data_IF_197590419275
#
_entry.id   IF_197590419275
#
_cell.length_a   1.000
_cell.length_b   1.000
_cell.length_c   1.000
_cell.angle_alpha   90.00
_cell.angle_beta   90.00
_cell.angle_gamma   90.00
#
_symmetry.space_group_name_H-M   'P 1'
#
loop_
_entity.id
_entity.type
_entity.pdbx_description
1 polymer ?
#
# COMPACT_ATOMS: atom_id res chain seq x y z
N UNK A 1 35.32 1.91 -6.30
CA UNK A 1 34.26 3.28 -6.65
C UNK A 1 33.62 3.19 -5.13
N UNK A 2 32.89 4.63 -5.02
CA UNK A 2 32.26 4.74 -4.10
C UNK A 2 30.79 4.28 -4.49
N UNK A 3 29.71 3.95 -3.71
CA UNK A 3 28.83 3.37 -4.64
C UNK A 3 27.65 4.27 -4.03
N UNK A 4 27.14 5.31 -4.54
CA UNK A 4 26.70 6.27 -4.41
C UNK A 4 25.33 5.61 -3.64
N UNK A 5 24.86 6.27 -2.65
CA UNK A 5 23.72 5.83 -1.78
C UNK A 5 22.59 6.27 -2.18
N UNK A 6 21.60 5.45 -2.65
CA UNK A 6 20.54 5.48 -3.47
C UNK A 6 19.41 6.20 -2.40
N UNK A 7 19.11 7.29 -2.72
CA UNK A 7 17.73 8.01 -2.30
C UNK A 7 16.76 7.17 -2.11
N UNK A 8 15.78 7.42 -0.78
CA UNK A 8 14.93 6.13 -0.58
C UNK A 8 13.41 7.85 -0.48
N UNK A 9 12.52 7.45 -1.00
CA UNK A 9 11.24 8.34 -0.81
C UNK A 9 10.43 7.65 0.26
N UNK A 10 9.88 7.52 1.03
CA UNK A 10 9.04 7.46 2.14
C UNK A 10 7.29 8.14 1.78
N UNK A 11 6.83 7.67 1.17
CA UNK A 11 4.94 8.29 1.10
C UNK A 11 4.19 8.00 2.05
N UNK A 12 3.76 9.06 2.76
CA UNK A 12 3.23 9.00 4.23
C UNK A 12 1.62 9.44 3.75
N UNK A 13 0.34 8.82 3.87
CA UNK A 13 -0.59 9.28 3.63
C UNK A 13 -1.45 9.59 5.18
N UNK A 14 -1.64 10.83 5.39
CA UNK A 14 -2.56 11.05 6.52
C UNK A 14 -3.97 11.82 6.22
N UNK A 15 -4.84 11.36 7.03
CA UNK A 15 -6.37 11.65 7.33
C UNK A 15 -6.87 10.78 8.33
N UNK A 16 -6.77 12.11 9.64
CA UNK A 16 -7.29 11.90 10.98
C UNK A 16 -7.00 11.05 11.81
N UNK A 17 -5.43 11.12 11.96
CA UNK A 17 -4.43 9.81 12.34
C UNK A 17 -3.64 10.66 13.56
N UNK A 18 -4.39 11.20 14.40
CA UNK A 18 -3.83 12.30 15.20
C UNK A 18 -2.90 11.78 16.57
N UNK A 19 -3.51 10.08 16.66
CA UNK A 19 -2.67 9.86 17.57
C UNK A 19 -1.33 8.58 17.68
N UNK A 20 -1.41 8.97 16.19
CA UNK A 20 -0.46 7.71 15.52
C UNK A 20 0.49 8.64 14.75
N UNK A 21 0.46 9.73 13.73
CA UNK A 21 1.27 10.60 13.20
C UNK A 21 2.38 10.85 13.40
N UNK A 22 2.78 11.03 14.65
CA UNK A 22 4.22 11.27 15.63
C UNK A 22 4.85 9.92 15.30
N UNK A 23 4.74 9.32 15.96
CA UNK A 23 4.99 7.66 16.45
C UNK A 23 5.90 7.48 14.45
N UNK A 24 4.09 7.52 13.88
CA UNK A 24 4.60 7.28 12.38
C UNK A 24 6.36 8.24 11.75
N UNK A 25 5.53 9.61 11.83
CA UNK A 25 7.10 10.31 11.27
C UNK A 25 8.41 9.71 12.07
N UNK A 26 8.33 9.94 13.56
CA UNK A 26 9.59 9.23 14.14
C UNK A 26 9.90 8.15 13.83
N UNK A 27 9.10 7.23 13.11
CA UNK A 27 9.72 5.79 12.85
C UNK A 27 10.56 6.01 11.71
N UNK A 28 10.13 7.19 10.62
CA UNK A 28 10.78 7.03 9.49
C UNK A 28 11.98 8.08 9.93
N UNK A 29 12.24 9.11 10.54
CA UNK A 29 13.21 9.55 10.80
C UNK A 29 14.42 9.19 11.58
N UNK A 30 13.98 8.05 12.58
CA UNK A 30 15.05 7.27 12.92
C UNK A 30 15.43 6.12 12.16
N UNK A 31 15.30 5.74 11.04
CA UNK A 31 15.92 4.51 10.16
C UNK A 31 17.22 5.21 10.33
N UNK A 32 18.20 3.57 10.68
CA UNK A 32 19.46 3.54 10.47
C UNK A 32 19.81 3.56 8.94
N UNK A 33 19.27 3.44 7.99
CA UNK A 33 19.63 4.46 6.83
C UNK A 33 19.30 5.61 6.20
N UNK A 34 20.03 6.56 6.02
CA UNK A 34 20.41 8.43 6.19
C UNK A 34 19.76 9.06 4.99
N UNK A 35 19.73 8.56 3.72
CA UNK A 35 19.95 9.15 2.33
C UNK A 35 18.35 8.75 2.03
N UNK A 36 17.55 9.91 2.98
CA UNK A 36 15.96 9.41 2.77
C UNK A 36 15.36 10.88 2.77
N UNK A 37 14.06 11.10 2.23
CA UNK A 37 13.17 11.86 2.23
C UNK A 37 11.96 11.14 2.85
N UNK A 38 11.06 12.17 3.19
CA UNK A 38 9.90 11.95 3.52
C UNK A 38 8.93 12.48 3.07
N UNK A 39 7.64 12.23 2.41
CA UNK A 39 6.54 13.09 1.55
C UNK A 39 5.31 12.76 2.76
N UNK A 40 4.89 14.03 3.27
CA UNK A 40 3.51 13.52 3.94
C UNK A 40 2.54 14.48 3.35
N UNK A 41 1.35 13.09 2.92
CA UNK A 41 0.07 14.56 2.44
C UNK A 41 -0.94 13.86 3.33
N UNK A 42 -1.34 14.96 3.85
CA UNK A 42 -2.59 15.03 4.90
C UNK A 42 -3.74 15.48 3.59
N UNK A 43 -5.09 14.69 3.76
CA UNK A 43 -6.21 14.15 3.06
C UNK A 43 -7.50 15.59 3.50
N UNK A 44 -7.02 16.60 4.04
CA UNK A 44 -8.12 17.32 4.84
C UNK A 44 -8.46 16.83 5.93
N UNK A 45 -7.10 16.87 6.63
CA UNK A 45 -7.60 16.33 8.26
C UNK A 45 -8.00 17.36 9.25
N UNK A 46 -9.12 17.19 10.18
CA UNK A 46 -9.48 18.14 10.76
C UNK A 46 -9.26 17.85 12.55
N UNK A 47 -8.85 17.07 12.62
CA UNK A 47 -8.02 16.49 14.03
C UNK A 47 -6.59 17.20 14.26
N UNK A 48 -5.85 16.85 15.11
CA UNK A 48 -4.21 17.64 15.83
C UNK A 48 -3.64 17.32 14.71
N UNK A 49 -3.98 16.20 13.97
CA UNK A 49 -2.58 15.54 13.30
C UNK A 49 -2.31 16.41 12.58
N UNK A 50 -3.06 17.43 11.66
CA UNK A 50 -2.48 18.66 10.65
C UNK A 50 -1.65 19.39 11.58
N UNK A 51 -1.87 19.80 12.64
CA UNK A 51 -1.06 20.96 13.33
C UNK A 51 0.37 20.24 13.43
N UNK A 52 0.39 19.07 14.28
CA UNK A 52 1.43 18.07 14.11
C UNK A 52 2.00 18.46 12.51
N UNK A 53 1.81 17.93 11.64
CA UNK A 53 2.35 18.15 10.21
C UNK A 53 3.28 19.09 9.85
N UNK A 54 2.24 20.48 10.54
CA UNK A 54 2.64 21.93 9.82
C UNK A 54 3.85 21.67 10.86
N UNK A 55 4.15 21.62 12.26
CA UNK A 55 5.06 21.91 13.24
C UNK A 55 6.25 21.27 12.90
N UNK A 56 6.21 20.41 12.06
CA UNK A 56 7.62 19.20 12.07
C UNK A 56 8.69 20.70 11.26
N UNK A 57 10.13 20.22 12.13
CA UNK A 57 11.33 21.39 11.25
C UNK A 57 12.12 20.62 11.24
N UNK A 58 12.00 19.48 9.99
CA UNK A 58 13.00 18.52 9.20
C UNK A 58 13.45 18.74 7.83
N UNK A 59 14.71 19.11 6.98
CA UNK A 59 14.81 19.43 6.08
C UNK A 59 14.17 17.77 4.99
N UNK A 60 14.60 16.55 5.47
CA UNK A 60 13.81 15.84 4.87
C UNK A 60 12.37 15.16 4.44
N UNK A 61 11.83 16.19 5.39
CA UNK A 61 10.59 15.76 5.50
C UNK A 61 9.53 17.31 4.62
N UNK A 62 9.12 16.68 3.46
CA UNK A 62 8.22 17.49 2.27
C UNK A 62 6.45 17.41 2.85
N UNK A 63 5.96 18.05 3.01
CA UNK A 63 4.82 18.04 3.33
C UNK A 63 3.80 18.71 2.06
N UNK A 64 2.79 18.12 1.96
CA UNK A 64 1.39 18.39 1.28
C UNK A 64 0.08 18.40 1.85
N UNK A 65 -0.57 19.70 1.52
CA UNK A 65 -1.92 19.76 1.99
C UNK A 65 -2.98 19.87 1.09
N UNK A 66 -3.85 18.69 0.91
CA UNK A 66 -5.13 18.78 0.68
C UNK A 66 -6.12 19.83 0.91
N UNK A 67 -6.18 20.80 -0.68
CA UNK A 67 -7.58 21.42 -0.11
C UNK A 67 -8.96 20.79 -0.18
N UNK A 68 -9.16 20.09 -0.65
CA UNK A 68 -10.77 19.33 -0.39
C UNK A 68 -9.89 17.62 -1.36
N UNK A 69 -11.82 16.60 -0.78
CA UNK A 69 -11.60 15.34 -1.33
C UNK A 69 -11.90 14.75 -2.77
N UNK A 70 -11.18 14.39 -3.37
CA UNK A 70 -11.90 14.36 -4.72
C UNK A 70 -12.25 13.31 -4.71
N UNK A 71 -12.26 12.13 -4.13
CA UNK A 71 -13.27 10.98 -4.17
C UNK A 71 -14.39 10.86 -2.95
N UNK A 72 -15.44 10.22 -2.83
CA UNK A 72 -16.07 9.68 -1.88
C UNK A 72 -15.49 8.78 -1.17
N UNK A 73 -14.43 7.83 -2.10
CA UNK A 73 -13.95 6.28 -1.87
C UNK A 73 -12.30 7.07 -0.58
N UNK A 74 -12.44 6.44 -0.01
CA UNK A 74 -11.36 7.02 1.15
C UNK A 74 -10.02 6.21 0.50
N UNK A 75 -10.68 4.93 -0.55
CA UNK A 75 -9.29 4.27 -1.11
C UNK A 75 -8.51 4.80 -2.30
N UNK A 76 -9.62 5.70 -3.03
CA UNK A 76 -9.16 6.63 -3.97
C UNK A 76 -8.81 7.59 -3.65
N UNK A 77 -8.96 8.53 -2.39
CA UNK A 77 -8.29 9.35 -2.10
C UNK A 77 -6.70 8.82 -1.39
N UNK A 78 -6.77 7.88 -1.15
CA UNK A 78 -4.74 7.38 -0.87
C UNK A 78 -4.48 7.17 -2.21
N UNK A 79 -5.24 6.21 -3.01
CA UNK A 79 -4.31 5.97 -4.10
C UNK A 79 -4.15 8.16 -4.85
N UNK A 80 -4.85 8.65 -5.08
CA UNK A 80 -4.57 9.83 -5.15
C UNK A 80 -4.04 10.89 -4.41
N UNK A 81 -3.41 10.56 -3.14
CA UNK A 81 -2.40 11.14 -2.01
C UNK A 81 -1.25 10.64 -2.50
N UNK A 82 -1.14 8.81 -2.66
CA UNK A 82 0.40 8.15 -2.90
C UNK A 82 0.48 8.89 -4.50
N UNK A 83 -0.02 9.17 -5.28
CA UNK A 83 0.02 9.66 -6.62
C UNK A 83 1.11 10.96 -6.69
N UNK A 84 0.16 12.19 -5.75
CA UNK A 84 0.53 13.66 -5.47
C UNK A 84 1.84 13.26 -5.02
N UNK A 85 2.12 12.49 -3.98
CA UNK A 85 3.31 11.91 -2.71
C UNK A 85 4.12 11.58 -4.27
N UNK A 86 4.29 10.89 -5.02
CA UNK A 86 5.18 10.17 -5.59
C UNK A 86 5.77 11.34 -6.44
N UNK A 87 4.49 12.02 -7.51
CA UNK A 87 5.25 13.53 -8.38
C UNK A 87 6.33 14.38 -7.50
N UNK A 88 6.10 14.66 -6.69
CA UNK A 88 7.29 15.40 -5.74
C UNK A 88 8.11 14.72 -4.98
N UNK A 89 8.37 13.44 -5.05
CA UNK A 89 9.52 12.76 -4.58
C UNK A 89 10.92 12.37 -5.53
N UNK A 90 11.73 11.98 -4.96
CA UNK A 90 12.61 11.95 -5.77
C UNK A 90 14.05 10.64 -5.61
N UNK A 91 13.40 9.79 -4.62
CA UNK A 91 14.42 8.61 -4.35
C UNK A 91 14.17 7.98 -5.48
N UNK A 92 14.56 6.77 -5.70
CA UNK A 92 15.07 5.84 -6.61
C UNK A 92 14.26 4.86 -6.21
N UNK A 93 13.88 4.17 -5.04
CA UNK A 93 13.20 3.17 -3.94
C UNK A 93 12.11 3.86 -3.43
N UNK A 94 10.61 3.83 -3.62
CA UNK A 94 9.79 4.13 -3.21
C UNK A 94 9.04 3.14 -1.68
N UNK A 95 9.04 3.79 -0.55
CA UNK A 95 8.07 3.16 0.20
C UNK A 95 6.91 3.72 0.34
N UNK A 96 5.86 3.26 0.49
CA UNK A 96 4.49 3.17 1.19
C UNK A 96 3.98 2.92 2.84
N UNK A 97 3.80 3.96 3.46
CA UNK A 97 3.67 4.29 4.73
C UNK A 97 1.97 4.81 5.11
N UNK A 98 1.39 4.46 5.46
CA UNK A 98 -0.32 4.78 5.84
C UNK A 98 0.49 5.28 7.74
N UNK A 99 -0.32 6.38 7.58
CA UNK A 99 0.36 6.95 9.22
C UNK A 99 -0.19 6.80 10.44
N UNK A 100 -1.31 5.43 10.48
CA UNK A 100 -1.34 4.61 11.49
C UNK A 100 -0.34 3.49 11.67
N UNK A 101 0.87 3.62 10.84
CA UNK A 101 1.36 2.54 11.32
C UNK A 101 3.31 2.97 11.71
N UNK A 102 3.86 1.95 11.72
CA UNK A 102 5.12 2.62 11.99
C UNK A 102 6.27 1.20 11.13
N UNK A 103 7.68 2.18 11.17
CA UNK A 103 8.55 0.95 10.16
C UNK A 103 9.71 0.38 11.86
N UNK A 104 10.39 -0.74 11.99
CA UNK A 104 11.39 -0.74 12.65
C UNK A 104 12.58 0.16 11.92
N UNK A 105 13.35 0.23 12.69
CA UNK A 105 14.94 1.30 12.67
C UNK A 105 15.55 0.65 11.25
N UNK A 106 15.91 -0.61 11.21
CA UNK A 106 16.73 -1.49 9.80
C UNK A 106 15.77 -1.76 8.86
N UNK A 107 14.56 -1.40 8.92
CA UNK A 107 14.07 -1.38 7.41
C UNK A 107 14.34 -0.90 6.22
N UNK A 108 14.48 0.43 6.65
CA UNK A 108 15.03 1.02 4.92
C UNK A 108 15.88 0.31 4.85
N UNK A 109 17.53 0.13 5.30
CA UNK A 109 18.48 -0.48 5.51
C UNK A 109 18.74 -1.55 4.83
N UNK A 110 17.50 -2.71 5.19
CA UNK A 110 17.75 -4.07 4.93
C UNK A 110 17.22 -4.08 3.31
N UNK A 111 16.00 -3.19 3.00
CA UNK A 111 15.15 -3.19 2.14
C UNK A 111 16.11 -2.66 0.42
N UNK A 112 16.90 -1.70 0.44
CA UNK A 112 18.06 -0.81 -0.23
C UNK A 112 19.09 -1.99 -0.61
N UNK A 113 19.53 -2.97 0.97
CA UNK A 113 20.83 -3.45 0.41
C UNK A 113 20.18 -4.92 -0.58
N UNK A 114 19.14 -5.22 -0.36
CA UNK A 114 18.84 -6.25 -0.76
C UNK A 114 17.80 -6.15 -2.31
N UNK A 115 18.05 -4.78 -2.92
CA UNK A 115 17.57 -3.80 -4.17
C UNK A 115 19.04 -4.11 -4.69
N UNK A 116 20.39 -3.55 -4.08
CA UNK A 116 21.85 -3.56 -4.54
C UNK A 116 22.03 -5.00 -4.68
N UNK A 117 21.34 -5.77 -3.95
CA UNK A 117 21.83 -7.37 -4.26
C UNK A 117 21.58 -7.83 -5.19
N UNK A 118 20.24 -7.55 -5.95
CA UNK A 118 19.59 -8.07 -7.16
C UNK A 118 18.46 -7.09 -7.67
N UNK A 119 19.70 -6.36 -8.56
CA UNK A 119 18.86 -5.06 -9.65
C UNK A 119 17.74 -5.27 -10.30
N UNK A 120 17.48 -6.52 -10.55
CA UNK A 120 16.33 -6.60 -11.41
C UNK A 120 15.15 -6.73 -10.93
N UNK A 121 15.12 -7.07 -8.93
CA UNK A 121 13.61 -6.35 -8.25
C UNK A 121 13.42 -5.63 -8.68
N UNK A 122 12.09 -5.57 -8.85
CA UNK A 122 11.07 -4.21 -8.94
C UNK A 122 9.87 -3.86 -8.03
N UNK A 123 10.21 -5.23 -6.53
CA UNK A 123 9.14 -4.95 -5.66
C UNK A 123 9.77 -5.69 -4.85
N UNK A 124 9.51 -5.18 -3.57
CA UNK A 124 9.67 -5.95 -2.13
C UNK A 124 8.57 -5.49 -1.27
N UNK A 125 8.39 -6.55 -0.24
CA UNK A 125 7.55 -6.35 0.95
C UNK A 125 7.69 -7.27 1.80
N UNK A 126 7.50 -7.39 2.65
CA UNK A 126 7.95 -7.47 4.45
C UNK A 126 6.57 -8.37 4.92
N UNK A 127 7.26 -8.76 6.13
CA UNK A 127 5.18 -9.07 7.04
C UNK A 127 5.12 -8.28 8.15
N UNK A 128 3.95 -8.06 8.43
CA UNK A 128 3.79 -6.97 8.86
C UNK A 128 3.86 -7.50 10.45
N UNK A 129 4.02 -6.99 11.48
CA UNK A 129 3.74 -6.96 13.19
C UNK A 129 2.38 -6.40 13.31
N UNK A 130 1.74 -6.93 13.53
CA UNK A 130 0.06 -6.86 13.88
C UNK A 130 0.03 -5.93 15.16
N UNK A 131 -0.02 -4.96 15.29
CA UNK A 131 -0.27 -4.04 16.76
C UNK A 131 -1.47 -3.69 16.80
N UNK A 132 -2.43 -4.10 18.16
CA UNK A 132 -3.55 -3.86 18.49
C UNK A 132 -3.55 -2.92 19.52
N UNK A 133 -3.85 -1.34 19.23
CA UNK A 133 -3.77 -0.50 20.02
C UNK A 133 -4.26 -0.37 21.54
N UNK A 134 -5.93 -0.99 21.62
CA UNK A 134 -6.86 -0.89 22.68
C UNK A 134 -5.85 -2.22 23.96
N UNK A 135 -5.42 -2.92 23.15
CA UNK A 135 -5.18 -4.30 24.30
C UNK A 135 -3.18 -3.91 24.20
N UNK A 136 -2.78 -3.15 23.81
CA UNK A 136 -1.24 -3.16 23.68
C UNK A 136 -0.49 -4.17 22.89
N UNK A 137 -1.27 -5.65 22.47
CA UNK A 137 -0.52 -6.37 22.16
C UNK A 137 -0.78 -6.72 20.58
N UNK A 138 0.78 -7.54 20.05
CA UNK A 138 1.61 -7.36 19.35
C UNK A 138 1.53 -8.95 18.48
N UNK A 139 1.04 -9.20 17.68
CA UNK A 139 1.54 -10.27 17.08
C UNK A 139 2.08 -10.51 15.72
N UNK A 140 2.87 -11.45 15.45
CA UNK A 140 3.40 -11.61 13.66
C UNK A 140 3.13 -12.75 13.61
N UNK A 141 2.23 -12.61 12.10
CA UNK A 141 1.50 -13.31 11.00
C UNK A 141 2.28 -13.13 10.19
N UNK A 142 2.58 -14.61 9.70
CA UNK A 142 2.91 -14.82 8.18
C UNK A 142 1.39 -15.00 7.19
N UNK A 143 1.40 -13.82 6.56
CA UNK A 143 0.39 -14.38 5.15
C UNK A 143 0.79 -14.69 4.63
N UNK A 144 0.36 -16.44 4.42
CA UNK A 144 0.80 -17.09 3.55
C UNK A 144 0.83 -16.34 2.12
N UNK A 145 1.97 -16.32 1.00
CA UNK A 145 2.07 -15.66 0.29
C UNK A 145 1.73 -16.65 -1.22
N UNK A 146 1.03 -17.97 -0.88
CA UNK A 146 0.64 -19.42 -1.72
C UNK A 146 -1.00 -18.98 -2.16
N UNK A 147 -0.61 -18.84 -3.58
CA UNK A 147 -2.16 -18.74 -4.11
C UNK A 147 -3.01 -20.18 -3.54
N UNK A 148 -4.01 -19.53 -2.76
CA UNK A 148 -4.81 -20.84 -2.60
C UNK A 148 -5.63 -21.35 -4.04
N UNK A 149 -5.59 -22.66 -4.20
CA UNK A 149 -6.43 -23.51 -5.55
C UNK A 149 -7.24 -23.07 -6.10
N UNK A 150 -8.65 -22.08 -5.28
CA UNK A 150 -9.53 -21.89 -5.87
C UNK A 150 -9.22 -20.62 -5.80
N UNK A 151 -8.11 -19.29 -5.34
CA UNK A 151 -8.27 -17.90 -5.47
C UNK A 151 -7.16 -17.25 -6.58
N UNK A 152 -7.47 -16.40 -7.85
CA UNK A 152 -6.87 -15.98 -9.14
C UNK A 152 -5.86 -15.45 -8.80
N UNK A 153 -5.35 -14.60 -7.47
CA UNK A 153 -4.38 -14.08 -6.57
C UNK A 153 -3.88 -14.75 -5.57
N UNK A 154 -2.86 -14.56 -5.38
CA UNK A 154 -1.93 -14.79 -3.78
C UNK A 154 -2.78 -13.81 -2.67
N UNK A 155 -2.85 -14.39 -1.35
CA UNK A 155 -3.01 -12.67 -0.43
C UNK A 155 -2.19 -12.19 0.07
N UNK A 156 -2.12 -11.02 0.02
CA UNK A 156 -1.24 -10.05 -0.06
C UNK A 156 -1.16 -9.22 1.58
N UNK A 157 -0.34 -8.57 1.72
CA UNK A 157 0.38 -7.58 3.23
C UNK A 157 -0.22 -6.36 2.96
N UNK A 158 -0.95 -5.99 3.98
CA UNK A 158 -1.05 -4.00 4.10
C UNK A 158 -0.19 -3.26 3.49
N UNK A 159 -0.54 -2.18 2.74
CA UNK A 159 0.47 -1.09 2.15
C UNK A 159 1.64 -0.96 2.87
N UNK A 160 1.63 -0.38 4.01
CA UNK A 160 3.00 0.02 5.15
C UNK A 160 4.33 -0.86 4.61
N UNK A 161 3.79 -2.22 4.34
CA UNK A 161 4.71 -3.50 4.50
C UNK A 161 5.73 -3.17 2.91
N UNK A 162 5.29 -1.95 2.03
CA UNK A 162 5.86 -2.16 0.45
C UNK A 162 7.04 -1.46 0.01
N UNK A 163 7.78 -2.01 -0.86
CA UNK A 163 8.06 -0.90 -1.43
C UNK A 163 8.23 -0.81 -3.20
N UNK A 164 9.27 -0.10 -3.80
CA UNK A 164 9.24 -0.32 -5.14
C UNK A 164 10.25 0.39 -5.76
N UNK A 165 11.14 -0.39 -7.03
CA UNK A 165 11.81 0.66 -7.82
C UNK A 165 11.06 1.73 -8.07
N UNK A 166 11.36 3.10 -8.42
CA UNK A 166 11.11 3.86 -8.87
C UNK A 166 10.28 3.59 -10.36
N UNK A 167 11.06 3.56 -10.86
CA UNK A 167 10.68 3.18 -12.47
C UNK A 167 9.47 2.35 -12.67
N UNK A 168 9.64 1.26 -12.15
CA UNK A 168 8.22 0.15 -12.26
C UNK A 168 7.06 0.38 -11.20
N UNK A 169 7.12 1.80 -10.01
CA UNK A 169 6.18 2.47 -9.67
C UNK A 169 5.54 3.33 -9.95
N UNK A 170 6.32 4.29 -11.20
CA UNK A 170 5.79 4.76 -12.25
C UNK A 170 5.24 4.26 -13.81
N UNK A 171 5.15 3.23 -13.98
CA UNK A 171 4.97 2.24 -14.41
C UNK A 171 3.37 1.87 -14.17
N UNK A 172 3.20 1.18 -12.63
CA UNK A 172 2.65 0.58 -12.26
C UNK A 172 1.28 2.00 -12.23
N UNK A 173 1.86 3.38 -11.58
CA UNK A 173 0.67 4.11 -11.54
C UNK A 173 0.07 4.57 -12.74
N UNK A 174 0.95 4.22 -13.68
CA UNK A 174 0.03 5.05 -15.07
C UNK A 174 -0.87 3.94 -15.48
N UNK A 175 -0.35 2.96 -15.38
CA UNK A 175 -1.33 1.78 -15.61
C UNK A 175 -2.69 1.27 -15.01
N UNK A 176 -2.83 1.74 -13.61
CA UNK A 176 -3.75 1.78 -12.78
C UNK A 176 -4.68 3.05 -13.29
N UNK A 177 -4.24 4.12 -13.42
CA UNK A 177 -5.14 5.36 -13.07
C UNK A 177 -6.24 5.63 -13.90
N UNK A 178 -6.23 4.87 -14.88
CA UNK A 178 -7.30 5.18 -16.12
C UNK A 178 -8.98 4.14 -14.89
N UNK A 179 -8.16 3.40 -14.19
CA UNK A 179 -9.69 2.90 -13.34
C UNK A 179 -10.14 3.27 -12.32
N UNK A 180 -9.44 4.56 -12.00
CA UNK A 180 -9.36 4.81 -10.00
C UNK A 180 -10.99 5.32 -10.01
N UNK A 181 -12.16 5.79 -10.82
CA UNK A 181 -13.54 5.65 -10.72
C UNK A 181 -14.27 4.80 -10.41
N UNK A 182 -13.46 3.90 -11.24
CA UNK A 182 -14.64 2.36 -11.80
C UNK A 182 -14.43 1.29 -10.42
N UNK A 183 -13.35 1.28 -9.89
CA UNK A 183 -12.98 0.68 -9.29
C UNK A 183 -12.45 1.26 -7.56
N UNK A 184 -13.57 1.71 -7.05
CA UNK A 184 -13.11 2.64 -5.61
C UNK A 184 -13.25 2.04 -4.59
N UNK A 185 -13.60 0.22 -4.12
CA UNK A 185 -13.41 -0.63 -3.18
C UNK A 185 -12.05 -0.94 -2.87
N UNK A 186 -11.30 -0.50 -3.93
CA UNK A 186 -9.52 -1.08 -3.89
C UNK A 186 -8.88 -0.27 -3.31
N UNK A 187 -8.31 -1.14 -2.39
CA UNK A 187 -6.75 -0.55 -1.78
C UNK A 187 -5.61 0.01 -2.81
N UNK A 188 -4.44 0.50 -2.87
CA UNK A 188 -3.27 0.64 -3.43
C UNK A 188 -2.53 -0.93 -3.44
N UNK A 189 -2.72 -1.69 -2.29
CA UNK A 189 -1.98 -2.76 -2.19
C UNK A 189 -3.01 -3.86 -2.72
N UNK A 190 -3.96 -4.34 -2.86
CA UNK A 190 -5.15 -5.00 -3.75
C UNK A 190 -4.28 -5.02 -5.34
N UNK A 191 -4.77 -3.59 -5.13
CA UNK A 191 -3.92 -2.80 -7.20
C UNK A 191 -2.64 -3.35 -7.29
N UNK A 192 -1.98 -3.52 -6.45
CA UNK A 192 0.20 -3.42 -6.50
C UNK A 192 -0.01 -4.68 -6.80
N UNK A 193 -0.45 -5.69 -5.45
CA UNK A 193 -0.17 -7.44 -6.04
C UNK A 193 -0.86 -8.07 -6.96
N UNK A 194 -2.26 -7.37 -7.69
CA UNK A 194 -2.60 -7.74 -8.51
C UNK A 194 -1.71 -7.42 -9.66
N UNK A 195 -1.20 -6.66 -9.96
CA UNK A 195 -0.46 -5.99 -11.16
C UNK A 195 0.76 -6.55 -11.33
N UNK A 196 1.65 -6.62 -9.78
CA UNK A 196 2.60 -7.62 -9.98
C UNK A 196 2.82 -9.37 -9.88
N UNK A 197 1.92 -9.93 -9.42
CA UNK A 197 1.36 -10.80 -9.44
C UNK A 197 1.18 -11.61 -11.17
N UNK A 198 0.90 -10.78 -12.22
CA UNK A 198 0.10 -11.33 -13.33
C UNK A 198 1.17 -10.39 -14.25
N UNK A 199 1.71 -9.34 -14.27
CA UNK A 199 2.73 -8.19 -15.08
C UNK A 199 3.88 -8.47 -14.17
N UNK A 200 4.47 -8.39 -13.39
CA UNK A 200 5.88 -8.88 -13.07
C UNK A 200 6.56 -9.71 -12.53
N UNK A 201 7.54 -10.14 -12.89
CA UNK A 201 8.27 -11.74 -12.40
C UNK A 201 9.06 -11.19 -11.30
N UNK A 202 9.90 -10.14 -11.54
CA UNK A 202 10.78 -9.22 -10.58
C UNK A 202 10.44 -8.89 -9.04
N UNK A 203 9.58 -9.56 -8.13
CA UNK A 203 9.06 -9.27 -6.78
C UNK A 203 9.72 -10.56 -5.58
N UNK A 204 10.11 -9.95 -4.46
CA UNK A 204 10.46 -10.87 -3.35
C UNK A 204 9.51 -10.37 -2.01
N UNK A 205 9.11 -11.37 -1.41
CA UNK A 205 8.51 -11.24 -0.03
C UNK A 205 9.29 -11.56 0.96
N UNK A 206 10.05 -10.82 1.86
CA UNK A 206 11.21 -10.91 2.72
C UNK A 206 10.79 -12.01 4.06
N UNK A 207 11.01 -12.54 4.49
CA UNK A 207 10.76 -13.42 5.68
C UNK A 207 11.42 -12.49 6.82
N UNK A 208 11.06 -11.42 6.77
CA UNK A 208 11.38 -10.26 8.02
C UNK A 208 9.66 -9.76 8.32
N UNK A 209 9.86 -9.18 9.80
CA UNK A 209 9.31 -8.56 10.05
C UNK A 209 9.61 -7.14 10.65
N UNK A 210 9.32 -6.09 9.67
CA UNK A 210 9.70 -4.73 9.67
C UNK A 210 9.24 -3.62 9.75
N UNK A 211 7.89 -3.81 9.49
CA UNK A 211 6.68 -2.91 9.53
C UNK A 211 5.98 -3.26 10.83
N UNK A 212 5.59 -2.34 11.61
CA UNK A 212 4.66 -2.29 12.83
C UNK A 212 3.33 -1.83 11.90
N UNK A 213 2.15 -2.75 11.80
CA UNK A 213 0.35 -2.54 11.29
C UNK A 213 -0.36 -2.48 12.32
N UNK A 214 -0.84 -1.18 12.63
CA UNK A 214 -1.43 -1.06 13.39
C UNK A 214 -3.49 -1.48 12.84
N UNK A 215 -3.94 -1.85 13.89
CA UNK A 215 -5.29 -2.63 13.98
C UNK A 215 -6.22 -1.52 14.61
N UNK A 216 -6.78 -0.29 13.99
CA UNK A 216 -7.57 0.50 14.39
C UNK A 216 -8.73 0.24 14.05
N UNK A 217 -9.38 0.40 15.06
CA UNK A 217 -10.90 0.17 15.19
C UNK A 217 -11.75 0.75 14.12
N UNK A 218 -11.39 2.30 14.09
CA UNK A 218 -11.52 3.03 12.59
C UNK A 218 -10.79 3.14 11.72
N UNK A 219 -10.44 1.74 11.49
CA UNK A 219 -9.88 1.42 9.92
C UNK A 219 -10.95 0.76 9.11
N UNK A 220 -11.27 1.31 7.81
CA UNK A 220 -12.05 0.65 6.94
C UNK A 220 -12.49 -0.80 6.54
N UNK A 221 -11.23 -1.56 7.31
CA UNK A 221 -10.79 -3.06 7.25
C UNK A 221 -11.41 -3.94 7.62
N UNK A 222 -11.80 -3.35 9.14
CA UNK A 222 -12.28 -4.55 10.08
C UNK A 222 -13.78 -5.19 9.93
N UNK A 223 -14.22 -4.35 9.83
CA UNK A 223 -15.93 -3.95 9.88
C UNK A 223 -16.97 -4.90 8.27
N UNK A 224 -15.76 -4.31 7.46
CA UNK A 224 -15.84 -4.83 6.18
C UNK A 224 -16.06 -6.90 5.74
N UNK A 225 -14.45 -7.57 6.20
CA UNK A 225 -14.47 -8.45 6.48
C UNK A 225 -14.89 -9.37 6.84
N UNK A 226 -15.25 -9.45 8.39
CA UNK A 226 -15.92 -10.22 9.10
C UNK A 226 -16.81 -11.63 8.39
N UNK A 227 -17.55 -10.95 7.69
CA UNK A 227 -18.77 -11.45 7.17
C UNK A 227 -18.36 -11.39 5.55
N UNK A 228 -18.37 -13.20 5.44
CA UNK A 228 -18.83 -13.09 3.85
C UNK A 228 -20.07 -12.98 3.23
N UNK A 229 -20.69 -11.70 3.39
CA UNK A 229 -21.89 -11.08 2.74
C UNK A 229 -21.74 -10.76 1.40
N UNK A 230 -22.80 -9.98 0.86
CA UNK A 230 -23.06 -9.06 -0.22
C UNK A 230 -21.53 -8.10 -0.61
N UNK A 231 -21.55 -7.00 0.27
CA UNK A 231 -20.43 -6.54 0.21
C UNK A 231 -18.87 -6.77 0.00
N UNK A 232 -18.90 -8.44 0.66
CA UNK A 232 -17.28 -8.85 0.30
C UNK A 232 -17.03 -9.65 -1.07
N UNK A 233 -18.74 -10.22 -1.63
CA UNK A 233 -18.81 -10.69 -3.28
C UNK A 233 -18.95 -9.60 -4.19
N UNK A 234 -19.38 -8.65 -3.95
CA UNK A 234 -19.36 -7.81 -4.42
C UNK A 234 -17.89 -6.97 -4.96
N UNK A 235 -17.23 -6.87 -3.87
CA UNK A 235 -15.65 -6.34 -3.85
C UNK A 235 -14.68 -7.19 -4.41
N UNK A 236 -15.13 -8.88 -4.00
CA UNK A 236 -14.41 -9.78 -5.11
C UNK A 236 -14.38 -9.48 -6.67
N UNK A 237 -15.69 -9.41 -7.19
CA UNK A 237 -15.97 -9.01 -8.35
C UNK A 237 -15.26 -8.13 -9.08
N UNK A 238 -15.36 -6.89 -8.03
CA UNK A 238 -14.61 -5.61 -8.68
C UNK A 238 -13.42 -6.08 -8.93
N UNK A 239 -12.71 -6.83 -8.04
CA UNK A 239 -11.22 -7.45 -8.46
C UNK A 239 -11.06 -7.79 -9.58
N UNK A 240 -11.77 -9.16 -9.65
CA UNK A 240 -11.88 -9.66 -11.14
C UNK A 240 -11.63 -8.47 -12.09
N UNK A 241 -13.05 -8.01 -12.44
CA UNK A 241 -12.87 -6.73 -12.92
C UNK A 241 -12.09 -5.95 -13.29
N UNK A 242 -11.36 -5.52 -11.91
CA UNK A 242 -9.95 -4.83 -12.39
C UNK A 242 -9.08 -5.63 -13.38
N UNK A 243 -8.60 -6.72 -12.63
CA UNK A 243 -7.43 -7.67 -13.59
C UNK A 243 -7.79 -8.07 -14.56
N UNK A 244 -9.04 -8.28 -15.39
CA UNK A 244 -9.82 -8.19 -16.89
C UNK A 244 -9.38 -7.11 -17.72
N UNK A 245 -9.72 -5.82 -16.96
CA UNK A 245 -9.11 -4.61 -17.37
C UNK A 245 -7.84 -4.20 -17.85
N UNK A 246 -7.28 -4.78 -16.55
CA UNK A 246 -5.42 -4.74 -17.45
C UNK A 246 -5.15 -5.37 -18.18
N UNK A 247 -5.77 -7.05 -18.23
CA UNK A 247 -5.55 -7.55 -19.48
C UNK A 247 -5.61 -6.84 -20.66
N UNK A 248 -7.14 -6.39 -20.73
CA UNK A 248 -7.63 -5.51 -21.90
C UNK A 248 -6.64 -4.68 -22.49
N UNK A 249 -6.13 -3.51 -21.19
CA UNK A 249 -4.56 -2.52 -21.50
C UNK A 249 -3.96 -3.12 -22.35
N UNK A 250 -3.42 -4.38 -21.59
CA UNK A 250 -2.37 -4.30 -22.31
C UNK A 250 -2.24 -5.64 -23.39
N UNK A 251 -3.74 -5.66 -24.11
CA UNK A 251 -4.09 -6.39 -25.29
C UNK A 251 -3.38 -8.06 -25.19
N UNK A 252 -3.73 -8.45 -23.92
CA UNK A 252 -3.59 -9.84 -23.90
C UNK A 252 -4.91 -10.63 -23.25
N UNK A 253 -5.40 -12.09 -23.84
CA UNK A 253 -5.96 -12.68 -23.52
C UNK A 253 -6.56 -12.72 -21.85
N UNK A 254 -7.23 -12.85 -21.76
CA UNK A 254 -7.80 -12.89 -19.97
C UNK A 254 -8.85 -14.43 -19.88
N UNK A 255 -8.71 -15.27 -19.37
CA UNK A 255 -9.30 -16.46 -19.03
C UNK A 255 -9.45 -16.26 -17.76
N UNK A 256 -11.39 -16.28 -17.55
CA UNK A 256 -12.17 -16.35 -16.33
C UNK A 256 -11.90 -17.61 -15.34
N UNK A 257 -11.40 -17.71 -14.52
CA UNK A 257 -10.96 -18.95 -13.49
C UNK A 257 -12.28 -19.12 -12.95
N UNK A 258 -12.11 -20.52 -12.55
CA UNK A 258 -13.50 -21.04 -11.40
C UNK A 258 -13.89 -20.05 -10.45
N UNK A 259 -12.92 -19.77 -9.94
CA UNK A 259 -13.14 -18.42 -8.93
C UNK A 259 -13.70 -17.18 -9.36
N UNK A 260 -13.57 -16.54 -10.14
CA UNK A 260 -14.56 -15.67 -11.07
C UNK A 260 -15.86 -16.20 -11.25
N UNK A 261 -15.95 -17.15 -11.49
CA UNK A 261 -17.42 -17.58 -11.62
C UNK A 261 -18.22 -18.04 -10.91
N UNK A 262 -17.53 -18.73 -9.88
CA UNK A 262 -18.81 -18.52 -8.19
C UNK A 262 -18.27 -17.17 -7.79
N UNK A 263 -17.64 -15.71 -8.11
CA UNK A 263 -17.77 -15.19 -7.44
C UNK A 263 -18.93 -14.36 -8.35
N UNK A 264 -19.39 -14.48 -9.09
CA UNK A 264 -20.48 -14.10 -10.57
C UNK A 264 -21.33 -14.78 -9.74
N UNK A 265 -21.70 -15.66 -9.62
CA UNK A 265 -23.25 -16.73 -9.00
C UNK A 265 -23.53 -16.01 -8.13
N UNK A 266 -22.07 -15.88 -6.93
CA UNK A 266 -22.49 -15.53 -5.59
C UNK A 266 -23.24 -13.83 -5.33
N UNK A 267 -22.33 -13.36 -6.46
CA UNK A 267 -23.19 -11.69 -6.57
C UNK A 267 -24.56 -11.73 -6.90
N UNK A 268 -25.10 -12.68 -7.58
CA UNK A 268 -26.73 -12.73 -8.29
C UNK A 268 -27.21 -13.21 -7.21
N UNK A 269 -26.55 -14.24 -6.81
CA UNK A 269 -27.54 -14.64 -5.04
C UNK A 269 -27.82 -13.03 -4.19
N UNK A 270 -26.83 -13.00 -3.64
CA UNK A 270 -27.11 -11.16 -2.91
C UNK A 270 -27.61 -10.35 -3.32
N UNK A 271 -27.62 -10.57 -4.69
CA UNK A 271 -28.45 -8.94 -5.26
C UNK A 271 -30.36 -9.38 -5.16
N UNK A 272 -30.61 -10.33 -5.26
CA UNK A 272 -31.89 -10.58 -4.53
C UNK A 272 -32.12 -10.38 -2.85
#
# INVERSE_FOLDING_TARGET
MYQKDILVSILINNYNNESFIKKCVQSCLNQSYKNIEIIIFDDVSFDKSKKYIKSIKNEKVKKIFNKKKYFKSGRLNQLNAIKRSFLKSKGEIIFLLDSDDAFLKNKVKYFVNTFKKNKKLEFLQDNPIYHYPNTNFKEKKILKSKKLVFHTWPYFNPTSTMAFQRHFFDKFLKEISFSNKKFGTMAIDARAIIYIYFFSKNFKILNKYLTIYTQNVRGYTISEYNNKGAAWWKRRLEFHNFVQSLFFKKKKTYYKSLDYYLTYIMNMIYKN
#
